data_IF_933431370060
#
_entry.id   IF_933431370060
#
_cell.length_a   1.000
_cell.length_b   1.000
_cell.length_c   1.000
_cell.angle_alpha   90.00
_cell.angle_beta   90.00
_cell.angle_gamma   90.00
#
_symmetry.space_group_name_H-M   'P 1'
#
loop_
_entity.id
_entity.type
_entity.pdbx_description
1 polymer ?
#
# COMPACT_ATOMS: atom_id res chain seq x y z
N UNK A 1 -20.25 14.16 -4.59
CA UNK A 1 -19.16 13.94 -5.32
C UNK A 1 -18.53 15.06 -5.70
N UNK A 2 -18.60 15.46 -6.62
CA UNK A 2 -17.85 16.18 -7.29
C UNK A 2 -17.85 17.71 -6.48
N UNK A 3 -19.02 18.48 -5.56
CA UNK A 3 -18.60 19.19 -4.29
C UNK A 3 -18.02 18.70 -3.52
N UNK A 4 -17.94 17.56 -2.84
CA UNK A 4 -17.28 16.49 -1.84
C UNK A 4 -15.71 16.80 -2.28
N UNK A 5 -15.48 16.70 -3.63
CA UNK A 5 -13.78 16.68 -4.44
C UNK A 5 -13.14 18.23 -4.24
N UNK A 6 -14.50 19.30 -4.34
CA UNK A 6 -13.90 20.71 -4.77
C UNK A 6 -14.13 20.98 -3.40
N UNK A 7 -14.49 20.66 -2.69
CA UNK A 7 -14.26 21.25 -1.21
C UNK A 7 -13.00 20.59 -0.10
N UNK A 8 -12.58 20.10 -0.92
CA UNK A 8 -11.01 19.48 -0.46
C UNK A 8 -9.91 20.10 -0.36
N UNK A 9 -9.30 20.72 0.78
CA UNK A 9 -8.24 21.85 0.56
C UNK A 9 -6.90 20.90 1.33
N UNK A 10 -5.91 22.10 1.32
CA UNK A 10 -5.00 21.26 1.67
C UNK A 10 -3.82 22.60 1.95
N UNK A 11 -3.96 24.18 3.11
CA UNK A 11 -3.45 24.74 2.96
C UNK A 11 -2.20 24.73 2.89
N UNK A 12 -1.28 23.85 3.76
CA UNK A 12 0.23 23.41 3.41
C UNK A 12 0.62 22.77 2.82
N UNK A 13 0.01 21.73 1.34
CA UNK A 13 0.50 21.60 0.44
C UNK A 13 -0.39 21.74 -0.75
N UNK A 14 -0.14 22.67 -1.72
CA UNK A 14 -1.30 22.48 -2.87
C UNK A 14 -1.34 21.36 -3.60
N UNK A 15 -0.06 20.82 -3.91
CA UNK A 15 0.01 19.69 -4.77
C UNK A 15 -1.10 18.71 -4.51
N UNK A 16 -0.94 17.94 -3.07
CA UNK A 16 -2.45 17.31 -2.99
C UNK A 16 -3.84 17.51 -3.21
N UNK A 17 -4.04 19.33 -3.28
CA UNK A 17 -5.25 19.86 -3.28
C UNK A 17 -5.69 19.42 -4.85
N UNK A 18 -4.90 20.04 -5.37
CA UNK A 18 -4.81 19.97 -6.96
C UNK A 18 -4.97 18.73 -7.78
N UNK A 19 -3.93 17.53 -7.01
CA UNK A 19 -4.15 16.16 -7.36
C UNK A 19 -5.49 15.53 -6.91
N UNK A 20 -6.61 15.79 -5.94
CA UNK A 20 -7.93 15.09 -5.91
C UNK A 20 -8.42 15.43 -6.51
N UNK A 21 -8.74 17.35 -6.51
CA UNK A 21 -9.51 18.07 -7.56
C UNK A 21 -9.65 18.07 -8.87
N UNK A 22 -8.34 17.61 -9.56
CA UNK A 22 -8.18 17.92 -10.91
C UNK A 22 -7.40 16.83 -11.18
N UNK A 23 -6.79 15.65 -10.96
CA UNK A 23 -6.02 14.83 -11.40
C UNK A 23 -6.62 12.92 -10.90
N UNK A 24 -6.55 13.31 -10.01
CA UNK A 24 -7.43 11.96 -9.51
C UNK A 24 -8.34 11.13 -10.01
N UNK A 25 -9.67 11.65 -10.70
CA UNK A 25 -10.25 11.19 -11.61
C UNK A 25 -9.55 10.62 -12.91
N UNK A 26 -9.02 11.54 -13.10
CA UNK A 26 -8.67 11.45 -14.88
C UNK A 26 -7.31 9.79 -14.61
N UNK A 27 -6.47 10.11 -13.37
CA UNK A 27 -5.71 8.70 -13.04
C UNK A 27 -6.72 7.66 -12.86
N UNK A 28 -7.22 7.52 -12.26
CA UNK A 28 -8.17 6.73 -12.28
C UNK A 28 -8.73 5.97 -13.04
N UNK A 29 -9.14 6.70 -14.15
CA UNK A 29 -10.57 6.17 -16.01
C UNK A 29 -8.70 5.65 -16.77
N UNK A 30 -7.56 6.22 -16.23
CA UNK A 30 -6.37 5.69 -17.16
C UNK A 30 -5.69 4.47 -16.26
N UNK A 31 -6.44 4.03 -15.03
CA UNK A 31 -6.04 3.08 -14.48
C UNK A 31 -4.29 3.22 -13.72
N UNK A 32 -3.83 4.20 -13.68
CA UNK A 32 -2.35 4.83 -12.99
C UNK A 32 -2.41 4.82 -11.65
N UNK A 33 -3.33 4.91 -11.01
CA UNK A 33 -3.89 5.24 -9.39
C UNK A 33 -5.07 4.51 -9.23
N UNK A 34 -5.35 4.37 -7.99
CA UNK A 34 -6.52 3.99 -7.25
C UNK A 34 -6.57 5.19 -5.88
N UNK A 35 -7.30 5.80 -5.96
CA UNK A 35 -7.73 6.80 -4.91
C UNK A 35 -8.80 6.47 -4.21
N UNK A 36 -8.05 6.65 -2.50
CA UNK A 36 -9.45 6.31 -1.23
C UNK A 36 -9.40 7.40 -0.53
N UNK A 37 -10.71 7.63 -0.83
CA UNK A 37 -11.08 8.84 -0.02
C UNK A 37 -11.68 7.97 1.58
N UNK A 38 -11.36 9.04 2.42
CA UNK A 38 -11.65 8.76 3.66
C UNK A 38 -12.99 9.93 4.24
N UNK A 39 -14.07 9.21 4.58
CA UNK A 39 -15.06 10.55 4.51
C UNK A 39 -16.19 10.42 6.08
N UNK A 40 -16.54 11.87 6.50
CA UNK A 40 -17.19 11.69 7.67
C UNK A 40 -18.58 10.87 7.55
N UNK A 41 -18.27 9.76 8.73
CA UNK A 41 -19.14 9.04 8.15
C UNK A 41 -20.42 9.27 9.38
N UNK A 42 -19.92 10.45 10.75
CA UNK A 42 -21.47 11.23 11.21
C UNK A 42 -22.25 12.04 10.55
N UNK A 43 -21.75 12.72 9.31
CA UNK A 43 -21.92 13.49 8.66
C UNK A 43 -22.76 12.76 7.30
N UNK A 44 -22.20 11.80 6.79
CA UNK A 44 -22.97 11.56 6.00
C UNK A 44 -24.52 10.70 6.51
N UNK A 45 -24.26 9.97 7.59
CA UNK A 45 -25.46 9.22 8.27
C UNK A 45 -26.88 10.44 8.77
N UNK A 46 -25.93 11.75 9.15
CA UNK A 46 -27.45 12.34 9.60
C UNK A 46 -27.47 13.21 8.95
N UNK A 47 -26.60 13.91 7.36
CA UNK A 47 -26.98 15.15 6.96
C UNK A 47 -26.95 14.75 5.46
N UNK A 48 -26.53 13.29 5.16
CA UNK A 48 -26.19 13.00 3.66
C UNK A 48 -25.18 13.60 3.12
N UNK A 49 -24.50 14.65 3.50
CA UNK A 49 -23.24 15.05 3.18
C UNK A 49 -21.68 14.28 3.04
N UNK A 50 -21.45 14.21 2.00
CA UNK A 50 -20.29 13.75 2.05
C UNK A 50 -18.97 14.23 2.02
N UNK A 51 -18.33 14.44 3.44
CA UNK A 51 -17.34 15.41 3.87
C UNK A 51 -16.00 13.97 3.57
N UNK A 52 -15.12 14.99 2.59
CA UNK A 52 -14.07 14.12 2.96
C UNK A 52 -12.81 14.76 4.26
N UNK A 53 -12.32 13.88 4.95
CA UNK A 53 -11.56 13.72 5.59
C UNK A 53 -10.61 14.11 5.64
N UNK A 54 -9.88 12.50 4.42
CA UNK A 54 -8.77 12.68 4.12
C UNK A 54 -8.76 11.80 2.90
N UNK A 55 -7.53 11.57 2.22
CA UNK A 55 -7.37 11.07 0.99
C UNK A 55 -6.42 10.49 0.95
N UNK A 56 -5.93 8.97 0.44
CA UNK A 56 -4.63 8.79 -0.18
C UNK A 56 -4.41 8.16 -1.64
N UNK A 57 -4.23 8.04 -2.03
CA UNK A 57 -3.75 7.28 -3.69
C UNK A 57 -2.07 6.36 -3.61
N UNK A 58 -2.67 4.90 -4.28
CA UNK A 58 -1.88 4.29 -4.31
C UNK A 58 -1.86 3.66 -5.80
N UNK A 59 -0.89 3.68 -6.49
CA UNK A 59 0.22 3.06 -7.79
C UNK A 59 0.91 1.60 -7.74
N UNK A 60 1.38 1.30 -9.00
CA UNK A 60 2.12 0.53 -8.96
C UNK A 60 3.29 1.16 -9.82
N UNK A 61 5.14 1.01 -9.27
CA UNK A 61 6.02 2.14 -9.63
C UNK A 61 6.84 1.07 -10.18
N UNK A 62 8.11 1.40 -11.25
CA UNK A 62 9.29 0.98 -10.93
C UNK A 62 10.01 1.33 -10.60
N UNK A 63 10.24 1.41 -9.38
CA UNK A 63 11.93 1.79 -8.48
C UNK A 63 13.19 1.27 -8.97
N UNK A 64 14.10 2.87 -9.63
CA UNK A 64 15.25 2.36 -9.87
C UNK A 64 16.44 2.07 -8.64
N UNK A 65 16.87 1.12 -8.27
CA UNK A 65 17.52 0.11 -7.12
C UNK A 65 18.57 1.02 -7.38
N UNK A 66 19.12 2.12 -6.39
CA UNK A 66 20.45 2.47 -5.94
C UNK A 66 21.52 1.47 -5.49
N UNK A 67 22.47 1.44 -6.94
CA UNK A 67 22.82 0.32 -6.81
C UNK A 67 24.88 0.60 -5.49
N UNK A 68 24.15 1.87 -4.84
CA UNK A 68 25.05 1.71 -3.58
C UNK A 68 24.71 0.89 -2.11
N UNK A 69 23.49 0.39 -2.28
CA UNK A 69 22.62 -0.31 -1.24
C UNK A 69 23.56 -1.60 -1.23
N UNK A 70 23.50 -2.26 -0.25
CA UNK A 70 24.27 -3.79 0.36
C UNK A 70 23.06 -4.87 -0.55
N UNK A 71 23.93 -6.08 -1.01
CA UNK A 71 23.28 -7.04 -1.90
C UNK A 71 21.80 -7.42 -0.82
N UNK A 72 22.32 -7.81 0.32
CA UNK A 72 21.02 -8.02 0.79
C UNK A 72 19.77 -6.66 0.79
N UNK A 73 20.37 -6.11 1.01
CA UNK A 73 18.72 -4.53 0.66
C UNK A 73 18.57 -4.40 -0.65
N UNK A 74 19.31 -5.02 -2.11
CA UNK A 74 18.66 -5.40 -3.09
C UNK A 74 18.36 -6.02 -3.33
N UNK A 75 17.98 -7.19 -2.58
CA UNK A 75 17.63 -8.93 -2.57
C UNK A 75 16.15 -8.14 -1.96
N UNK A 76 16.51 -7.84 -0.87
CA UNK A 76 14.93 -7.38 0.12
C UNK A 76 14.11 -6.71 -0.99
N UNK A 77 14.52 -5.96 -1.60
CA UNK A 77 13.62 -5.14 -2.62
C UNK A 77 12.96 -5.85 -3.36
N UNK A 78 13.34 -6.82 -4.09
CA UNK A 78 13.56 -7.17 -5.41
C UNK A 78 12.83 -8.34 -4.89
N UNK A 79 13.10 -9.70 -3.94
CA UNK A 79 12.29 -10.53 -3.52
C UNK A 79 13.46 -11.60 -4.05
N UNK A 80 14.78 -11.69 -4.97
CA UNK A 80 14.96 -12.73 -5.58
C UNK A 80 16.03 -12.20 -5.85
N UNK A 81 16.58 -11.61 -6.95
CA UNK A 81 18.01 -11.36 -6.95
C UNK A 81 18.71 -9.72 -6.34
N UNK A 82 19.76 -10.29 -6.08
CA UNK A 82 21.01 -9.23 -4.98
C UNK A 82 21.23 -8.31 -6.27
N UNK A 83 21.61 -8.34 -7.61
CA UNK A 83 22.02 -7.42 -8.23
C UNK A 83 20.97 -6.87 -9.48
N UNK A 84 19.43 -6.49 -9.00
CA UNK A 84 18.27 -6.34 -9.42
C UNK A 84 18.84 -4.87 -9.60
N UNK A 85 18.43 -4.46 -10.60
CA UNK A 85 18.51 -2.31 -10.66
C UNK A 85 17.06 -1.77 -11.13
N UNK A 86 16.26 -2.51 -11.26
CA UNK A 86 15.18 -2.27 -10.56
C UNK A 86 13.63 -3.18 -9.98
N UNK A 87 12.92 -2.86 -9.58
CA UNK A 87 11.44 -3.69 -9.03
C UNK A 87 10.81 -2.67 -9.63
N UNK A 88 9.42 -3.57 -9.07
CA UNK A 88 8.00 -3.48 -9.36
C UNK A 88 7.49 -3.20 -7.64
N UNK A 89 7.28 -2.21 -7.09
CA UNK A 89 6.94 -1.63 -5.33
C UNK A 89 5.33 -0.86 -5.58
N UNK A 90 4.80 -0.73 -4.63
CA UNK A 90 3.64 0.01 -4.72
C UNK A 90 3.82 1.33 -3.92
N UNK A 91 3.21 2.31 -4.73
CA UNK A 91 3.29 3.72 -4.21
C UNK A 91 2.43 4.30 -3.48
N UNK A 92 2.67 4.50 -2.32
CA UNK A 92 1.37 5.31 -1.81
C UNK A 92 1.73 7.20 -2.40
N UNK A 93 1.19 7.55 -3.78
CA UNK A 93 1.90 8.41 -4.25
C UNK A 93 1.24 9.62 -3.94
N UNK A 94 0.13 9.65 -2.21
CA UNK A 94 -0.68 10.75 -2.23
C UNK A 94 -1.17 10.37 -0.74
N UNK A 95 -0.98 11.50 0.37
CA UNK A 95 -1.68 11.38 1.35
C UNK A 95 -1.71 12.57 1.89
N UNK A 96 -3.15 13.04 2.33
CA UNK A 96 -3.41 14.21 2.79
C UNK A 96 -4.73 14.30 3.72
N UNK A 97 -4.86 15.46 4.62
CA UNK A 97 -5.65 15.29 5.38
C UNK A 97 -6.22 16.77 4.68
N UNK A 98 -7.99 16.86 5.20
CA UNK A 98 -8.56 18.10 4.45
C UNK A 98 -8.29 18.88 5.85
N UNK A 99 -7.89 19.84 5.70
CA UNK A 99 -7.58 21.15 6.72
C UNK A 99 -8.83 21.28 7.57
N UNK A 100 -10.23 21.27 7.43
CA UNK A 100 -11.14 21.52 7.84
C UNK A 100 -10.92 20.51 9.31
N UNK A 101 -10.46 19.28 9.20
CA UNK A 101 -10.03 18.28 10.66
C UNK A 101 -8.57 17.98 10.48
N UNK A 102 -8.75 18.28 12.02
CA UNK A 102 -7.90 18.03 12.97
C UNK A 102 -6.63 16.92 13.26
N UNK A 103 -5.62 16.74 13.84
CA UNK A 103 -5.10 15.52 14.16
C UNK A 103 -6.26 14.58 15.65
N UNK A 104 -6.88 14.89 16.20
CA UNK A 104 -8.06 14.29 16.93
C UNK A 104 -9.23 13.76 16.22
N UNK A 105 -9.54 14.11 14.70
CA UNK A 105 -10.45 13.52 14.12
C UNK A 105 -9.74 12.24 13.04
N UNK A 106 -8.67 12.36 12.53
CA UNK A 106 -7.59 11.38 12.09
C UNK A 106 -6.09 11.77 11.95
N UNK A 107 -5.19 11.31 12.66
CA UNK A 107 -3.96 11.41 12.62
C UNK A 107 -3.43 10.77 11.12
N UNK A 108 -2.41 11.59 11.08
CA UNK A 108 -1.57 11.40 9.06
C UNK A 108 -1.43 9.71 9.56
N UNK A 109 -0.40 9.20 10.72
CA UNK A 109 -0.60 7.45 11.19
C UNK A 109 -1.59 6.97 10.60
N UNK A 110 -2.95 7.19 11.05
CA UNK A 110 -3.95 6.43 10.85
C UNK A 110 -4.64 6.28 9.03
N UNK A 111 -4.44 7.50 8.44
CA UNK A 111 -4.72 7.65 7.26
C UNK A 111 -3.29 6.63 6.56
N UNK A 112 -2.18 6.54 7.08
CA UNK A 112 -0.95 5.75 6.15
C UNK A 112 -1.35 4.29 6.64
N UNK A 113 -1.74 4.17 7.67
CA UNK A 113 -2.09 2.37 8.20
C UNK A 113 -3.49 1.90 7.18
N UNK A 114 -4.53 2.92 6.74
CA UNK A 114 -5.36 2.48 6.25
C UNK A 114 -4.88 2.12 4.72
N UNK A 115 -3.81 2.54 4.35
CA UNK A 115 -2.94 2.76 2.77
C UNK A 115 -2.45 1.57 2.91
N UNK A 116 -1.44 1.27 3.67
CA UNK A 116 -0.80 0.14 3.85
C UNK A 116 -1.64 -1.21 4.33
N UNK A 117 -2.93 -1.23 4.95
CA UNK A 117 -3.75 -2.37 5.21
C UNK A 117 -4.31 -2.50 3.44
N UNK A 118 -4.83 -1.52 2.93
CA UNK A 118 -4.92 -2.22 1.21
C UNK A 118 -4.05 -2.53 0.52
N UNK A 119 -2.31 -1.92 0.62
CA UNK A 119 -1.43 -2.54 -0.08
C UNK A 119 -1.53 -3.94 0.86
N UNK A 120 -1.59 -4.27 2.03
CA UNK A 120 -0.94 -5.69 2.01
C UNK A 120 -2.85 -6.62 1.34
N UNK A 121 -3.60 -6.37 1.94
CA UNK A 121 -4.64 -7.12 1.15
C UNK A 121 -4.45 -7.38 -0.74
N UNK A 122 -4.04 -6.25 -0.86
CA UNK A 122 -3.19 -6.14 -2.65
C UNK A 122 -2.36 -7.59 -2.78
N UNK A 123 -0.86 -7.25 -1.94
CA UNK A 123 -0.12 -8.17 -1.74
C UNK A 123 -0.39 -9.46 -1.79
N UNK A 124 -1.49 -9.86 -0.79
CA UNK A 124 -1.71 -11.17 -1.09
C UNK A 124 -2.30 -11.57 -2.46
N UNK A 125 -3.25 -11.16 -3.04
CA UNK A 125 -3.83 -11.53 -4.12
C UNK A 125 -2.67 -11.67 -5.57
N UNK A 126 -1.68 -10.48 -5.69
CA UNK A 126 -1.17 -9.87 -6.74
C UNK A 126 0.80 -10.41 -6.34
N UNK A 127 0.92 -9.91 -4.91
CA UNK A 127 2.57 -10.73 -4.69
C UNK A 127 3.24 -9.00 -4.46
N UNK A 128 4.06 -8.43 -4.38
CA UNK A 128 5.11 -7.64 -4.43
C UNK A 128 5.62 -7.42 -2.97
N UNK A 129 6.62 -6.95 -2.27
CA UNK A 129 7.38 -6.76 -1.44
C UNK A 129 7.71 -5.22 0.06
N UNK A 130 7.20 -4.28 -0.99
CA UNK A 130 8.12 -2.98 -0.79
C UNK A 130 7.17 -2.00 -0.86
N UNK A 131 6.60 -0.92 0.10
CA UNK A 131 6.02 0.08 -0.29
C UNK A 131 6.88 1.34 -0.44
N UNK A 132 6.78 2.18 -1.18
CA UNK A 132 7.77 3.39 -1.65
C UNK A 132 6.81 4.70 -1.76
N UNK A 133 6.79 5.51 -0.25
CA UNK A 133 6.65 6.75 -0.80
C UNK A 133 8.06 7.93 -1.58
N UNK A 134 7.24 9.18 -1.67
CA UNK A 134 8.02 10.18 -2.19
C UNK A 134 7.82 11.24 -1.84
N UNK A 135 8.88 11.92 -1.01
CA UNK A 135 8.56 13.37 -0.74
C UNK A 135 9.37 14.42 -0.88
N UNK A 136 9.13 15.89 -0.80
CA UNK A 136 9.88 16.48 -1.05
C UNK A 136 10.57 16.83 0.37
N UNK A 137 12.09 17.18 0.07
CA UNK A 137 13.02 17.50 1.13
C UNK A 137 12.58 18.72 2.11
N UNK A 138 11.45 17.81 3.00
CA UNK A 138 10.50 18.60 4.02
C UNK A 138 11.08 17.61 5.07
N UNK A 139 11.65 18.25 6.24
CA UNK A 139 12.15 17.33 7.44
C UNK A 139 10.86 16.79 8.37
N UNK A 140 9.70 17.62 8.08
CA UNK A 140 8.56 16.77 9.50
C UNK A 140 7.76 15.51 8.32
N UNK A 141 7.64 15.59 7.09
CA UNK A 141 7.47 14.29 6.22
C UNK A 141 8.37 13.47 6.41
N UNK A 142 9.86 13.92 6.37
CA UNK A 142 10.71 12.63 6.23
C UNK A 142 10.50 12.09 7.97
N UNK A 143 10.84 12.90 8.80
CA UNK A 143 10.40 11.99 10.46
C UNK A 143 9.10 11.23 10.09
N UNK A 144 8.03 11.97 9.91
CA UNK A 144 6.65 10.93 9.75
C UNK A 144 7.23 9.62 8.84
N UNK A 145 7.51 9.93 7.98
CA UNK A 145 8.21 8.25 7.10
C UNK A 145 8.53 7.48 8.21
N UNK A 146 9.86 8.19 8.83
CA UNK A 146 10.70 7.32 9.99
C UNK A 146 9.85 7.16 11.10
N UNK A 147 9.19 7.81 11.64
CA UNK A 147 8.38 7.40 12.51
C UNK A 147 7.85 5.79 12.37
N UNK A 148 7.04 6.01 10.99
CA UNK A 148 6.47 5.19 10.69
C UNK A 148 6.87 4.05 9.69
N UNK A 149 8.36 3.39 10.18
CA UNK A 149 9.20 2.38 10.04
C UNK A 149 9.68 2.57 8.47
N UNK A 150 9.55 4.08 7.64
CA UNK A 150 9.91 3.71 6.52
C UNK A 150 11.34 4.06 6.52
N UNK A 151 12.44 3.33 5.16
CA UNK A 151 14.14 3.70 5.19
C UNK A 151 14.21 4.62 3.96
N UNK A 152 14.93 5.42 4.58
CA UNK A 152 15.44 6.61 3.47
C UNK A 152 16.17 6.16 2.63
N UNK A 153 16.07 6.15 1.25
CA UNK A 153 16.95 4.88 -0.09
C UNK A 153 17.67 6.38 0.07
N UNK A 154 19.40 5.98 -0.75
CA UNK A 154 20.48 7.02 -1.47
C UNK A 154 19.66 7.66 -2.50
N UNK A 155 20.15 9.05 -2.64
CA UNK A 155 19.98 10.15 -3.71
C UNK A 155 20.13 9.36 -4.81
N UNK A 156 19.37 9.65 -5.81
CA UNK A 156 20.25 9.50 -7.12
C UNK A 156 20.43 10.36 -8.18
N UNK A 157 20.10 11.78 -7.93
CA UNK A 157 20.73 13.00 -8.20
C UNK A 157 20.17 14.38 -7.39
N UNK A 158 20.76 14.95 -7.57
CA UNK A 158 20.24 16.70 -6.59
C UNK A 158 19.34 16.95 -7.92
N UNK A 159 18.34 17.30 -6.54
CA UNK A 159 16.55 17.77 -6.73
C UNK A 159 15.77 16.80 -6.97
N UNK A 160 16.08 15.88 -6.75
CA UNK A 160 14.53 14.60 -6.61
C UNK A 160 14.08 14.35 -5.34
N UNK A 161 12.72 14.11 -5.73
CA UNK A 161 12.13 13.45 -4.59
C UNK A 161 13.08 12.83 -3.42
N UNK A 162 12.98 12.86 -2.20
CA UNK A 162 13.45 11.58 -1.03
C UNK A 162 12.89 10.54 -1.41
N UNK A 163 13.14 9.52 -1.76
CA UNK A 163 12.66 8.08 -1.69
C UNK A 163 12.41 7.55 -0.37
N UNK A 164 11.81 6.75 0.33
CA UNK A 164 11.92 5.67 1.38
C UNK A 164 11.24 4.84 1.70
N UNK A 165 11.33 3.44 1.64
CA UNK A 165 10.76 2.71 1.72
C UNK A 165 10.05 1.94 2.63
N UNK A 166 9.28 0.84 2.79
CA UNK A 166 9.01 0.50 3.84
C UNK A 166 8.88 -1.46 3.56
N UNK A 167 9.02 -2.52 4.06
CA UNK A 167 8.94 -3.65 3.83
C UNK A 167 7.12 -4.12 4.12
N UNK A 168 6.86 -5.00 3.20
CA UNK A 168 4.91 -5.10 3.84
C UNK A 168 5.45 -6.69 4.39
N UNK A 169 5.70 -6.76 5.66
CA UNK A 169 5.78 -7.92 6.65
C UNK A 169 4.31 -8.38 6.64
N UNK A 170 4.23 -9.69 6.11
CA UNK A 170 3.15 -10.55 5.98
C UNK A 170 2.46 -10.35 8.19
N UNK A 171 1.41 -10.19 8.16
CA UNK A 171 0.71 -10.56 9.65
C UNK A 171 1.11 -12.17 9.79
N UNK A 172 0.96 -12.53 11.48
CA UNK A 172 0.82 -13.60 11.15
C UNK A 172 -0.09 -14.47 10.91
N UNK A 173 -1.30 -14.08 10.21
CA UNK A 173 -2.21 -14.73 9.73
C UNK A 173 -1.68 -15.64 8.45
N UNK A 174 -2.15 -16.80 8.28
CA UNK A 174 -1.80 -17.74 6.76
C UNK A 174 -1.68 -16.98 6.50
N UNK A 175 -0.31 -17.79 5.67
CA UNK A 175 0.16 -16.55 4.33
C UNK A 175 -0.68 -17.16 3.07
N UNK A 176 -2.02 -16.57 2.25
CA UNK A 176 -2.99 -16.74 1.38
C UNK A 176 -2.20 -16.41 0.09
N UNK A 177 -1.45 -17.38 -0.42
CA UNK A 177 -1.16 -17.71 -1.55
C UNK A 177 -1.80 -18.60 -2.40
N UNK A 178 -1.82 -18.19 -4.08
CA UNK A 178 -2.43 -19.48 -4.80
C UNK A 178 -1.75 -20.35 -4.87
N UNK A 179 -0.59 -20.14 -4.49
CA UNK A 179 0.69 -21.76 -4.65
C UNK A 179 -0.28 -22.08 -3.17
N UNK A 180 0.10 -21.25 -2.53
CA UNK A 180 0.31 -21.82 -0.81
C UNK A 180 -1.90 -23.18 -0.86
N UNK A 181 -2.63 -22.37 -1.38
CA UNK A 181 -4.03 -22.53 -1.62
C UNK A 181 -3.89 -23.65 -1.91
N UNK A 182 -3.24 -23.95 -3.41
CA UNK A 182 -3.48 -24.64 -4.68
C UNK A 182 -2.42 -25.92 -3.77
N UNK A 183 -1.27 -25.86 -2.81
CA UNK A 183 -0.74 -26.81 -1.76
C UNK A 183 -1.61 -27.58 -1.03
N UNK A 184 -2.39 -26.64 -0.36
CA UNK A 184 -2.81 -26.92 0.90
C UNK A 184 -4.20 -28.48 0.16
N UNK A 185 -5.09 -27.34 -1.01
CA UNK A 185 -5.99 -28.20 -1.90
C UNK A 185 -5.36 -29.53 -2.03
N UNK A 186 -4.58 -29.59 -2.82
CA UNK A 186 -3.80 -31.14 -3.34
C UNK A 186 -3.66 -31.68 -2.11
N UNK A 187 -2.85 -31.34 -1.00
CA UNK A 187 -2.47 -31.97 0.38
C UNK A 187 -3.88 -32.85 0.88
N UNK A 188 -5.24 -31.98 1.25
CA UNK A 188 -6.43 -32.07 1.19
C UNK A 188 -6.69 -33.40 0.47
N UNK A 189 -6.65 -33.59 -1.12
CA UNK A 189 -7.05 -34.67 -1.90
C UNK A 189 -6.42 -35.57 -1.67
N UNK A 190 -4.90 -35.78 -1.36
CA UNK A 190 -4.24 -36.68 -1.06
C UNK A 190 -4.81 -37.48 0.25
N UNK A 191 -5.05 -36.78 1.34
CA UNK A 191 -5.13 -37.47 2.61
C UNK A 191 -6.65 -37.95 2.73
N UNK A 192 -7.80 -37.40 1.67
CA UNK A 192 -8.76 -38.18 1.40
C UNK A 192 -8.81 -39.20 0.45
N UNK A 193 -8.10 -39.42 -0.30
CA UNK A 193 -7.91 -40.83 -1.22
C UNK A 193 -7.05 -41.84 0.01
N UNK A 194 -5.66 -41.54 0.78
CA UNK A 194 -5.29 -42.26 1.63
C UNK A 194 -6.26 -42.72 2.89
N UNK A 195 -7.25 -41.47 3.16
CA UNK A 195 -8.14 -42.54 4.24
C UNK A 195 -9.25 -43.37 3.21
N UNK A 196 -9.41 -42.92 2.31
CA UNK A 196 -10.63 -44.11 1.38
C UNK A 196 -9.78 -45.00 1.50
N UNK A 197 -8.29 -45.62 0.88
CA UNK A 197 -7.98 -46.42 1.02
C UNK A 197 -7.73 -47.11 2.08
N UNK A 198 -7.55 -46.37 3.27
CA UNK A 198 -7.35 -47.35 4.42
C UNK A 198 -8.81 -48.06 4.84
N UNK A 199 -9.94 -47.24 4.54
CA UNK A 199 -11.10 -47.50 4.85
C UNK A 199 -11.28 -49.03 4.13
N UNK A 200 -11.47 -49.13 2.86
CA UNK A 200 -11.57 -50.26 1.68
C UNK A 200 -10.81 -51.20 2.50
N UNK A 201 -9.35 -51.19 3.09
CA UNK A 201 -8.01 -51.98 3.22
C UNK A 201 -9.15 -52.89 4.94
N UNK A 202 -9.90 -52.10 5.37
CA UNK A 202 -10.34 -52.30 6.72
C UNK A 202 -11.82 -53.37 6.48
N UNK A 203 -12.24 -53.54 5.35
CA UNK A 203 -13.60 -53.74 5.03
C UNK A 203 -13.34 -55.00 4.75
N UNK A 204 -12.02 -55.11 3.94
CA UNK A 204 -11.49 -56.76 3.43
C UNK A 204 -10.73 -57.45 4.19
N UNK A 205 -10.48 -56.95 6.02
CA UNK A 205 -10.00 -58.09 6.83
C UNK A 205 -11.73 -58.53 7.69
#
# INVERSE_FOLDING_TARGET
>A
MEDAVSNFFCEKNLDVENFLRENAINREKRDLTRTYLIIDQNKFESDNEINIVAYFSIALKTLIIPQTLSNSKIKKIDGFSKDAKESIVYLIGQLARNDDYNTEAITGAEILARALNIISDIKDKIGGKVVLVECEDQQKVIDFNLENDFERLPEHSENELINAIKEIIASEEEITSPIINAINEIIAIHDEKRISDYVKFIKFI
#
